data_IF_995851266505
#
_entry.id   IF_995851266505
#
_cell.length_a   1.000
_cell.length_b   1.000
_cell.length_c   1.000
_cell.angle_alpha   90.00
_cell.angle_beta   90.00
_cell.angle_gamma   90.00
#
_symmetry.space_group_name_H-M   'P 1'
#
loop_
_entity.id
_entity.type
_entity.pdbx_description
1 polymer ?
#
# COMPACT_ATOMS: atom_id res chain seq x y z
N UNK A 1 55.09 19.48 -52.86
CA UNK A 1 54.31 18.50 -53.57
C UNK A 1 53.10 17.57 -52.78
N UNK A 2 53.55 16.93 -51.83
CA UNK A 2 53.33 15.80 -51.34
C UNK A 2 51.64 16.58 -50.95
N UNK A 3 52.09 17.71 -50.29
CA UNK A 3 50.73 18.31 -49.56
C UNK A 3 49.57 18.48 -50.42
N UNK A 4 49.62 18.71 -51.46
CA UNK A 4 48.58 18.96 -52.79
C UNK A 4 47.73 17.53 -52.89
N UNK A 5 48.67 17.38 -53.16
CA UNK A 5 48.39 15.26 -53.49
C UNK A 5 47.43 15.20 -52.17
N UNK A 6 47.68 14.74 -51.73
CA UNK A 6 47.42 14.35 -49.79
C UNK A 6 45.40 14.99 -49.68
N UNK A 7 46.00 16.53 -50.20
CA UNK A 7 44.51 17.52 -50.29
C UNK A 7 43.48 16.96 -51.04
N UNK A 8 43.52 16.63 -52.65
CA UNK A 8 43.09 16.35 -53.62
C UNK A 8 42.92 14.48 -53.10
N UNK A 9 43.38 13.81 -52.67
CA UNK A 9 43.25 12.30 -52.37
C UNK A 9 41.81 12.61 -51.52
N UNK A 10 41.91 13.28 -50.13
CA UNK A 10 41.15 13.33 -48.78
C UNK A 10 40.03 14.08 -49.77
N UNK A 11 39.67 15.33 -50.40
CA UNK A 11 38.55 15.21 -51.35
C UNK A 11 37.89 14.67 -52.35
N UNK A 12 38.85 13.74 -52.97
CA UNK A 12 38.05 12.95 -53.47
C UNK A 12 37.71 11.27 -52.88
N UNK A 13 37.86 11.55 -51.74
CA UNK A 13 37.55 10.13 -50.43
C UNK A 13 36.26 10.64 -50.16
N UNK A 14 35.98 11.79 -49.57
CA UNK A 14 35.05 12.79 -49.25
C UNK A 14 34.35 12.54 -50.26
N UNK A 15 34.02 13.23 -51.05
CA UNK A 15 33.14 12.82 -52.79
C UNK A 15 32.98 11.47 -53.20
N UNK A 16 34.06 10.24 -52.80
CA UNK A 16 33.33 9.10 -52.93
C UNK A 16 32.45 8.66 -51.79
N UNK A 17 32.40 8.80 -50.80
CA UNK A 17 31.74 8.81 -49.61
C UNK A 17 30.29 8.95 -49.82
N UNK A 18 30.62 10.38 -49.94
CA UNK A 18 29.38 11.21 -50.14
C UNK A 18 28.79 10.34 -51.33
N UNK A 19 29.11 10.34 -52.60
CA UNK A 19 28.38 9.78 -53.52
C UNK A 19 28.15 7.98 -53.47
N UNK A 20 28.56 7.29 -52.06
CA UNK A 20 28.35 6.07 -51.66
C UNK A 20 27.19 6.33 -51.04
N UNK A 21 26.84 6.83 -50.02
CA UNK A 21 25.69 7.33 -48.78
C UNK A 21 24.93 8.01 -49.69
N UNK A 22 25.26 8.63 -50.40
CA UNK A 22 23.64 9.37 -51.31
C UNK A 22 22.92 8.28 -52.08
N UNK A 23 23.74 7.10 -52.58
CA UNK A 23 23.34 6.18 -53.41
C UNK A 23 22.83 4.99 -52.88
N UNK A 24 23.56 4.89 -51.60
CA UNK A 24 22.25 4.00 -50.46
C UNK A 24 21.60 4.67 -49.93
N UNK A 25 21.31 5.74 -49.80
CA UNK A 25 20.00 6.36 -49.59
C UNK A 25 18.81 6.60 -50.78
N UNK A 26 19.21 6.81 -52.02
CA UNK A 26 18.59 6.69 -53.08
C UNK A 26 18.14 4.86 -53.22
N UNK A 27 18.98 3.95 -53.27
CA UNK A 27 18.60 2.56 -53.19
C UNK A 27 17.16 2.15 -51.97
N UNK A 28 17.24 2.92 -50.60
CA UNK A 28 16.32 2.75 -49.80
C UNK A 28 14.91 3.64 -49.97
N UNK A 29 15.04 4.76 -50.24
CA UNK A 29 14.09 5.37 -50.80
C UNK A 29 12.97 4.88 -52.35
N UNK A 30 14.30 4.69 -53.08
CA UNK A 30 13.60 3.65 -54.87
C UNK A 30 13.19 2.24 -54.33
N UNK A 31 13.58 1.39 -53.35
CA UNK A 31 13.30 0.11 -52.86
C UNK A 31 11.59 0.68 -52.29
N UNK A 32 11.62 1.61 -51.64
CA UNK A 32 10.22 1.33 -50.69
C UNK A 32 9.12 1.86 -52.28
N UNK A 33 9.27 2.68 -52.99
CA UNK A 33 8.81 3.18 -53.83
C UNK A 33 8.28 2.25 -54.84
N UNK A 34 9.17 1.20 -55.18
CA UNK A 34 8.86 0.66 -56.39
C UNK A 34 9.33 -0.94 -56.17
N UNK A 35 9.44 -1.30 -54.73
CA UNK A 35 9.46 -2.60 -54.40
C UNK A 35 8.26 -3.12 -53.87
N UNK A 36 8.73 -5.05 -53.92
CA UNK A 36 7.17 -5.37 -53.67
C UNK A 36 7.46 -5.65 -52.01
N UNK A 37 6.11 -5.52 -51.39
CA UNK A 37 6.36 -6.60 -50.09
C UNK A 37 7.71 -7.29 -49.79
N UNK A 38 7.57 -8.26 -50.14
CA UNK A 38 8.89 -9.43 -49.76
C UNK A 38 10.30 -8.60 -49.42
N UNK A 39 9.94 -8.01 -50.98
CA UNK A 39 12.01 -7.33 -50.92
C UNK A 39 12.03 -5.91 -49.53
N UNK A 40 11.48 -5.23 -49.40
CA UNK A 40 10.94 -4.64 -48.16
C UNK A 40 10.96 -5.18 -46.67
N UNK A 41 10.39 -6.27 -46.40
CA UNK A 41 10.28 -7.10 -45.37
C UNK A 41 11.51 -7.53 -45.39
N UNK A 42 12.13 -8.23 -46.32
CA UNK A 42 13.71 -8.87 -46.24
C UNK A 42 14.70 -7.74 -45.77
N UNK A 43 14.77 -6.76 -46.55
CA UNK A 43 15.62 -5.42 -46.52
C UNK A 43 15.02 -5.16 -44.82
N UNK A 44 13.86 -4.97 -44.39
CA UNK A 44 13.33 -4.71 -42.76
C UNK A 44 14.21 -4.98 -41.62
N UNK A 45 14.44 -6.73 -42.46
CA UNK A 45 14.98 -7.55 -41.22
C UNK A 45 16.53 -7.98 -40.98
N UNK A 46 16.94 -7.74 -42.37
CA UNK A 46 18.75 -8.02 -42.33
C UNK A 46 19.35 -6.77 -42.26
N UNK A 47 19.03 -5.53 -42.22
CA UNK A 47 19.75 -4.70 -41.79
C UNK A 47 19.72 -4.25 -40.43
N UNK A 48 21.34 -4.92 -39.93
CA UNK A 48 21.53 -4.53 -38.21
C UNK A 48 22.36 -3.20 -38.09
N UNK A 49 22.65 -2.97 -39.63
CA UNK A 49 24.08 -2.23 -39.83
C UNK A 49 23.64 -0.88 -40.46
N UNK A 50 22.38 -0.46 -41.05
CA UNK A 50 22.14 0.48 -41.54
C UNK A 50 21.17 1.07 -41.55
N UNK A 51 21.20 2.17 -40.71
CA UNK A 51 19.52 2.89 -40.33
C UNK A 51 18.85 3.18 -41.71
N UNK A 52 17.53 2.92 -41.63
CA UNK A 52 16.42 3.35 -42.89
C UNK A 52 16.65 4.93 -43.14
N UNK A 53 17.28 5.44 -44.18
CA UNK A 53 16.83 6.65 -43.94
C UNK A 53 15.82 7.74 -43.91
N UNK A 54 15.58 8.63 -43.53
CA UNK A 54 14.35 9.45 -42.94
C UNK A 54 13.46 9.13 -44.24
N UNK A 55 13.56 9.71 -45.74
CA UNK A 55 13.14 10.16 -46.51
C UNK A 55 12.46 8.24 -46.88
N UNK A 56 13.25 6.90 -46.71
CA UNK A 56 12.22 6.05 -46.60
C UNK A 56 11.50 5.70 -46.15
N UNK A 57 11.66 6.26 -44.51
CA UNK A 57 11.00 5.64 -43.32
C UNK A 57 9.79 6.47 -43.44
N UNK A 58 9.41 7.91 -44.02
CA UNK A 58 8.51 8.64 -44.92
C UNK A 58 7.46 7.87 -45.71
N UNK A 59 8.54 7.57 -46.89
CA UNK A 59 7.54 6.66 -47.75
C UNK A 59 6.57 5.70 -47.41
N UNK A 60 7.66 4.83 -46.52
CA UNK A 60 6.95 3.51 -45.92
C UNK A 60 5.68 3.73 -45.03
N UNK A 61 5.69 4.70 -44.11
CA UNK A 61 4.78 4.88 -43.59
C UNK A 61 3.42 5.91 -44.28
N UNK A 62 3.86 6.19 -45.42
CA UNK A 62 2.83 6.89 -46.76
C UNK A 62 2.63 5.95 -47.27
N UNK A 63 2.91 4.74 -47.61
CA UNK A 63 2.36 3.48 -48.11
C UNK A 63 1.60 3.06 -47.43
N UNK A 64 1.74 2.80 -46.11
CA UNK A 64 0.60 2.07 -45.05
C UNK A 64 0.46 0.78 -45.24
N UNK A 65 1.21 -0.05 -45.42
CA UNK A 65 0.88 -1.59 -45.39
C UNK A 65 1.44 -1.53 -43.72
N UNK A 66 0.60 -2.54 -42.99
CA UNK A 66 0.84 -2.50 -41.90
C UNK A 66 1.80 -3.24 -41.33
N UNK A 67 2.28 -4.49 -41.86
CA UNK A 67 3.11 -5.30 -41.75
C UNK A 67 4.62 -4.49 -42.13
N UNK A 68 4.86 -3.65 -42.93
CA UNK A 68 5.94 -3.02 -43.08
C UNK A 68 6.30 -2.33 -42.19
N UNK A 69 5.18 -1.20 -42.19
CA UNK A 69 5.36 -0.34 -40.56
C UNK A 69 5.71 -0.80 -39.37
N UNK A 70 4.68 -2.41 -39.10
CA UNK A 70 5.38 -3.14 -37.81
C UNK A 70 7.07 -3.42 -37.81
N UNK A 71 7.65 -3.73 -38.79
CA UNK A 71 8.56 -4.80 -39.30
C UNK A 71 9.91 -3.34 -38.69
N UNK A 72 9.48 -1.99 -39.63
CA UNK A 72 10.29 -1.04 -39.06
C UNK A 72 10.57 -0.56 -37.77
N UNK A 73 9.08 -0.46 -37.29
CA UNK A 73 8.64 -0.05 -35.47
C UNK A 73 9.82 -1.31 -34.85
N UNK A 74 9.47 -2.20 -35.07
CA UNK A 74 10.20 -3.69 -34.49
C UNK A 74 11.95 -3.72 -34.27
N UNK A 75 12.41 -2.86 -35.69
CA UNK A 75 14.11 -3.13 -35.98
C UNK A 75 14.69 -2.01 -36.25
N UNK A 76 13.69 -1.07 -36.11
CA UNK A 76 14.70 0.62 -36.54
C UNK A 76 13.89 1.54 -35.33
N UNK A 77 15.11 2.55 -35.31
CA UNK A 77 14.80 3.76 -34.13
C UNK A 77 14.09 5.07 -35.56
N UNK A 78 13.24 5.23 -35.14
CA UNK A 78 11.87 6.26 -36.10
C UNK A 78 12.88 7.98 -35.98
N UNK A 79 13.62 7.66 -36.82
CA UNK A 79 14.38 8.82 -37.09
C UNK A 79 14.49 10.33 -36.82
N UNK A 80 12.99 10.71 -37.10
CA UNK A 80 12.57 12.12 -36.36
C UNK A 80 11.77 12.50 -35.54
N UNK A 81 11.06 13.01 -35.27
CA UNK A 81 9.76 13.48 -34.42
C UNK A 81 8.97 13.83 -35.63
N UNK A 82 8.92 14.13 -36.57
CA UNK A 82 7.41 14.44 -37.81
C UNK A 82 7.36 12.85 -38.16
N UNK A 83 8.34 12.02 -38.31
CA UNK A 83 8.09 10.27 -38.62
C UNK A 83 7.25 10.30 -37.19
N UNK A 84 7.60 10.13 -36.06
CA UNK A 84 6.71 9.59 -34.93
C UNK A 84 5.54 9.96 -35.20
N UNK A 85 5.31 11.33 -35.61
CA UNK A 85 3.90 11.88 -35.19
C UNK A 85 2.82 11.21 -36.42
N UNK A 86 3.28 10.86 -37.81
CA UNK A 86 2.92 10.24 -38.98
C UNK A 86 2.38 8.80 -38.31
N UNK A 87 2.99 8.49 -37.60
CA UNK A 87 2.58 6.91 -37.07
C UNK A 87 1.30 7.21 -35.90
N UNK A 88 1.85 8.29 -35.21
CA UNK A 88 0.66 8.54 -33.80
C UNK A 88 -0.42 9.00 -35.26
N UNK A 89 -0.91 9.98 -35.68
CA UNK A 89 -1.72 10.37 -36.95
C UNK A 89 -2.59 9.38 -37.15
N UNK A 90 -2.00 7.89 -37.94
CA UNK A 90 -2.25 6.95 -38.37
C UNK A 90 -3.21 5.96 -37.15
N UNK A 91 -3.27 6.59 -35.80
CA UNK A 91 -4.24 6.13 -35.15
C UNK A 91 -4.11 4.32 -34.64
N UNK A 92 -3.66 3.79 -34.97
CA UNK A 92 -2.97 2.41 -35.04
C UNK A 92 -2.57 1.93 -33.69
N UNK A 93 -3.43 1.61 -32.40
CA UNK A 93 -3.02 1.00 -31.26
C UNK A 93 -1.90 0.42 -31.26
N UNK A 94 -1.59 -0.32 -32.44
CA UNK A 94 -0.59 -1.70 -31.97
C UNK A 94 1.04 -0.85 -32.39
N UNK A 95 0.53 0.14 -33.51
CA UNK A 95 1.64 0.64 -34.47
C UNK A 95 2.57 1.39 -33.13
N UNK A 96 1.58 2.27 -32.76
CA UNK A 96 1.69 3.18 -31.51
C UNK A 96 2.43 2.84 -30.43
N UNK A 97 2.04 1.16 -29.70
CA UNK A 97 2.62 0.79 -28.43
C UNK A 97 3.96 0.76 -29.26
N UNK A 98 4.75 -0.19 -30.46
CA UNK A 98 5.43 -0.34 -30.60
C UNK A 98 6.51 0.90 -30.95
N UNK A 99 6.04 1.76 -31.19
CA UNK A 99 6.56 3.22 -31.23
C UNK A 99 6.76 3.70 -29.86
N UNK A 100 6.43 3.25 -29.09
CA UNK A 100 6.77 3.67 -27.97
C UNK A 100 7.50 2.62 -26.71
N UNK A 101 7.84 1.32 -27.31
CA UNK A 101 8.51 0.60 -26.48
C UNK A 101 9.71 0.71 -27.23
N UNK A 102 10.17 0.81 -28.32
CA UNK A 102 11.36 0.88 -29.04
C UNK A 102 11.97 2.23 -29.38
N UNK A 103 11.15 3.38 -29.22
CA UNK A 103 12.06 5.07 -29.59
C UNK A 103 11.73 5.48 -28.72
N UNK A 104 12.56 7.07 -28.03
CA UNK A 104 12.40 7.88 -26.79
C UNK A 104 12.22 8.86 -27.35
N UNK A 105 11.71 9.97 -27.51
CA UNK A 105 11.18 11.40 -27.31
C UNK A 105 10.14 10.98 -28.13
N UNK A 106 9.02 10.29 -28.16
CA UNK A 106 7.97 10.00 -28.40
C UNK A 106 6.54 11.11 -28.33
N UNK A 107 5.72 11.58 -29.07
CA UNK A 107 4.39 13.21 -28.33
C UNK A 107 3.99 12.19 -27.56
N UNK A 108 4.36 12.16 -26.23
CA UNK A 108 3.38 11.26 -25.36
C UNK A 108 2.02 12.19 -24.78
N UNK A 109 1.43 13.39 -25.28
CA UNK A 109 0.48 14.29 -25.09
C UNK A 109 -0.57 13.52 -25.69
N UNK A 110 -0.09 13.59 -27.43
CA UNK A 110 -1.00 13.14 -28.32
C UNK A 110 -1.64 11.41 -28.03
N UNK A 111 -0.45 10.26 -27.64
CA UNK A 111 -0.81 9.40 -27.41
C UNK A 111 -1.74 9.50 -26.52
N UNK A 112 -1.46 10.02 -25.27
CA UNK A 112 -2.47 9.75 -23.89
C UNK A 112 -4.08 10.43 -24.38
N UNK A 113 -3.99 11.79 -24.94
CA UNK A 113 -5.69 12.47 -25.19
C UNK A 113 -6.07 11.56 -26.41
N UNK A 114 -5.26 10.81 -27.62
CA UNK A 114 -6.03 9.52 -28.45
C UNK A 114 -6.42 8.17 -27.38
N UNK A 115 -5.95 8.08 -26.41
CA UNK A 115 -6.67 7.13 -25.42
C UNK A 115 -6.08 5.54 -25.72
N UNK A 116 -4.85 5.37 -26.52
CA UNK A 116 -4.19 4.56 -26.93
C UNK A 116 -3.72 4.21 -25.45
N UNK A 117 -4.25 2.90 -24.90
CA UNK A 117 -4.02 2.50 -22.92
C UNK A 117 -2.26 1.58 -23.15
N UNK A 118 -2.27 0.91 -24.16
CA UNK A 118 -1.06 -0.08 -24.25
C UNK A 118 0.24 0.77 -24.14
N UNK A 119 0.12 1.77 -25.30
CA UNK A 119 1.00 3.34 -25.55
C UNK A 119 1.37 4.29 -23.97
N UNK A 120 0.48 4.39 -23.58
CA UNK A 120 0.49 4.54 -22.23
C UNK A 120 1.19 3.94 -21.05
N UNK A 121 1.20 2.42 -21.16
CA UNK A 121 1.81 1.46 -20.11
C UNK A 121 3.75 1.42 -21.02
N UNK A 122 3.56 1.80 -21.66
CA UNK A 122 4.91 1.78 -22.46
C UNK A 122 5.45 3.17 -22.15
N UNK A 123 5.00 4.30 -21.98
CA UNK A 123 5.57 5.34 -21.68
C UNK A 123 6.07 5.79 -20.42
N UNK A 124 5.30 4.98 -19.43
CA UNK A 124 5.45 4.74 -17.87
C UNK A 124 6.37 4.27 -17.67
N UNK A 125 7.14 2.88 -18.25
CA UNK A 125 8.23 2.75 -18.25
C UNK A 125 9.37 3.38 -18.99
N UNK A 126 9.04 4.04 -19.81
CA UNK A 126 10.01 5.41 -20.03
C UNK A 126 10.61 6.29 -19.42
N UNK A 127 9.78 6.45 -18.45
CA UNK A 127 9.45 7.67 -17.61
C UNK A 127 9.59 9.18 -18.60
N UNK A 128 8.84 8.66 -19.42
CA UNK A 128 9.24 9.81 -20.62
C UNK A 128 7.06 10.52 -20.31
N UNK A 129 6.97 10.19 -19.25
CA UNK A 129 5.45 11.62 -18.77
C UNK A 129 5.15 12.43 -18.32
N UNK A 130 4.76 13.34 -18.32
CA UNK A 130 5.16 14.79 -17.84
C UNK A 130 3.77 15.10 -17.19
N UNK A 131 3.90 16.20 -15.71
CA UNK A 131 3.62 16.10 -14.65
C UNK A 131 1.67 16.32 -15.63
N UNK A 132 1.88 17.45 -17.06
CA UNK A 132 0.49 17.32 -17.10
C UNK A 132 0.16 16.21 -17.63
N UNK A 133 0.63 15.65 -18.48
CA UNK A 133 0.47 14.22 -18.88
C UNK A 133 -0.52 13.45 -17.99
N UNK A 134 0.66 13.26 -16.98
CA UNK A 134 -0.07 12.48 -15.74
C UNK A 134 -1.14 12.77 -15.04
N UNK A 135 -1.33 14.14 -14.75
CA UNK A 135 -3.03 14.82 -14.90
C UNK A 135 -3.91 14.50 -15.43
N UNK A 136 -3.65 14.61 -16.96
CA UNK A 136 -5.09 14.32 -17.79
C UNK A 136 -5.21 12.93 -17.54
N UNK A 137 -4.23 11.60 -17.24
CA UNK A 137 -4.63 10.31 -17.43
C UNK A 137 -5.52 10.22 -15.91
N UNK A 138 -4.78 10.87 -14.59
CA UNK A 138 -5.65 10.56 -13.57
C UNK A 138 -7.23 11.18 -13.53
N UNK A 139 -7.50 12.34 -14.43
CA UNK A 139 -8.71 12.85 -14.52
C UNK A 139 -9.73 11.86 -15.08
N UNK A 140 -8.93 11.42 -16.63
CA UNK A 140 -9.84 11.53 -17.58
C UNK A 140 -9.72 9.67 -17.91
N UNK A 141 -8.83 8.94 -17.38
CA UNK A 141 -8.73 7.62 -17.59
C UNK A 141 -9.59 6.87 -16.45
N UNK A 142 -10.21 5.62 -17.41
CA UNK A 142 -11.63 4.72 -16.78
C UNK A 142 -10.60 4.15 -15.21
N UNK A 143 -11.87 3.51 -14.58
CA UNK A 143 -10.64 2.29 -13.09
C UNK A 143 -9.99 1.41 -13.28
N UNK A 144 -10.41 0.75 -14.64
CA UNK A 144 -9.72 -0.39 -14.83
C UNK A 144 -8.31 -0.13 -15.61
N UNK A 145 -8.35 1.26 -16.20
CA UNK A 145 -6.90 1.88 -16.67
C UNK A 145 -6.15 2.47 -15.56
N UNK A 146 -7.22 2.90 -14.28
CA UNK A 146 -6.29 3.18 -13.45
C UNK A 146 -5.23 2.36 -12.50
N UNK A 147 -6.45 1.12 -12.32
CA UNK A 147 -5.64 0.02 -11.70
C UNK A 147 -4.17 -0.57 -12.17
N UNK A 148 -4.58 -0.87 -13.56
CA UNK A 148 -3.52 -1.54 -14.47
C UNK A 148 -2.27 -0.22 -13.94
N UNK A 149 -2.64 1.41 -13.97
CA UNK A 149 -1.03 2.28 -13.97
C UNK A 149 -0.68 2.10 -12.68
N UNK A 150 -1.48 1.93 -11.49
CA UNK A 150 -1.13 1.63 -10.22
C UNK A 150 -0.35 0.74 -9.92
N UNK A 151 -0.31 -0.71 -10.73
CA UNK A 151 0.34 -1.56 -10.27
C UNK A 151 1.84 -1.36 -10.78
N UNK A 152 2.04 -0.22 -11.29
CA UNK A 152 3.45 0.08 -12.07
C UNK A 152 3.84 0.63 -10.58
N UNK A 153 5.32 -0.64 -10.54
CA UNK A 153 6.20 -0.31 -9.41
C UNK A 153 7.22 1.17 -9.66
N UNK A 154 7.48 1.41 -10.87
CA UNK A 154 8.17 2.65 -10.55
C UNK A 154 7.44 4.30 -11.14
N UNK A 155 6.08 3.97 -10.21
CA UNK A 155 4.91 5.33 -10.78
C UNK A 155 5.43 6.29 -9.51
N UNK A 156 6.04 7.19 -9.91
CA UNK A 156 6.21 8.30 -8.25
C UNK A 156 5.26 9.94 -8.73
N UNK A 157 4.28 9.27 -7.66
CA UNK A 157 3.06 10.50 -7.02
C UNK A 157 3.89 11.24 -6.52
N UNK A 158 3.02 12.72 -6.87
CA UNK A 158 3.32 13.59 -6.15
C UNK A 158 2.27 14.02 -5.19
N UNK A 159 1.87 14.98 -4.42
CA UNK A 159 1.05 14.91 -3.09
C UNK A 159 -0.17 15.38 -3.42
N UNK A 160 -0.20 16.26 -5.08
CA UNK A 160 -0.96 16.55 -5.78
C UNK A 160 -2.00 15.87 -6.99
N UNK A 161 -1.11 14.92 -7.25
CA UNK A 161 -1.37 13.76 -8.17
C UNK A 161 -2.16 12.87 -6.90
N UNK A 162 -1.79 12.59 -5.96
CA UNK A 162 -2.45 11.72 -4.62
C UNK A 162 -4.03 12.19 -4.45
N UNK A 163 -4.22 13.48 -4.05
CA UNK A 163 -5.18 14.12 -4.07
C UNK A 163 -6.38 13.93 -5.28
N UNK A 164 -5.84 14.05 -6.68
CA UNK A 164 -6.86 13.55 -7.92
C UNK A 164 -6.84 12.60 -7.51
N UNK A 165 -7.11 11.20 -7.39
CA UNK A 165 -6.71 9.70 -6.98
C UNK A 165 -7.65 10.11 -6.15
N UNK A 166 -7.95 10.47 -4.83
CA UNK A 166 -8.94 10.50 -3.91
C UNK A 166 -9.94 10.98 -4.01
N UNK A 167 -9.78 11.82 -4.94
CA UNK A 167 -11.43 12.91 -5.80
C UNK A 167 -11.87 12.29 -6.33
N UNK A 168 -11.28 10.70 -6.98
CA UNK A 168 -11.93 9.86 -8.05
C UNK A 168 -12.83 9.37 -6.99
N UNK A 169 -13.06 8.85 -5.65
CA UNK A 169 -13.79 8.46 -5.04
C UNK A 169 -13.87 6.90 -5.15
N UNK A 170 -12.75 6.51 -5.34
CA UNK A 170 -12.56 5.20 -5.64
C UNK A 170 -11.87 4.52 -4.67
N UNK A 171 -12.32 3.38 -3.56
CA UNK A 171 -11.43 2.69 -2.81
C UNK A 171 -10.65 1.71 -3.13
N UNK A 172 -10.75 1.24 -4.00
CA UNK A 172 -9.86 0.74 -4.45
C UNK A 172 -8.66 0.98 -5.18
N UNK A 173 -8.91 2.26 -6.04
CA UNK A 173 -7.55 2.98 -6.17
C UNK A 173 -6.81 3.31 -5.17
N UNK A 174 -7.32 4.21 -4.44
CA UNK A 174 -6.48 4.71 -2.98
C UNK A 174 -5.96 3.26 -2.68
N UNK A 175 -6.59 2.26 -2.24
CA UNK A 175 -5.99 1.12 -1.66
C UNK A 175 -5.01 0.76 -1.96
N UNK A 176 -5.10 0.64 -3.76
CA UNK A 176 -3.92 0.46 -4.79
C UNK A 176 -2.58 1.52 -4.82
N UNK A 177 -2.88 2.90 -4.33
CA UNK A 177 -1.84 3.54 -4.07
C UNK A 177 -1.04 3.54 -3.04
N UNK A 178 -1.94 3.21 -2.07
CA UNK A 178 -0.96 2.83 -0.60
C UNK A 178 -0.62 1.84 -0.72
N UNK A 179 -0.61 1.30 -1.20
CA UNK A 179 0.17 -0.12 -1.29
C UNK A 179 1.98 -0.58 -2.17
N UNK A 180 1.99 1.27 -2.35
CA UNK A 180 3.17 1.56 -3.11
C UNK A 180 4.01 1.81 -2.69
N UNK A 181 5.09 0.94 -2.48
CA UNK A 181 6.37 0.81 -1.77
C UNK A 181 7.27 2.40 -1.70
N UNK A 182 7.12 2.96 -3.17
CA UNK A 182 8.03 4.44 -3.48
C UNK A 182 7.11 5.29 -3.43
N UNK A 183 6.50 5.24 -3.14
CA UNK A 183 5.21 6.08 -2.80
C UNK A 183 4.98 6.59 -1.02
N UNK A 184 5.90 7.70 -0.76
CA UNK A 184 5.47 8.31 0.09
C UNK A 184 4.72 9.20 0.74
N UNK A 185 3.47 8.86 1.19
CA UNK A 185 2.36 9.14 1.43
C UNK A 185 2.27 9.95 2.74
N UNK A 186 2.16 11.31 2.80
CA UNK A 186 2.05 12.23 3.90
C UNK A 186 1.14 12.32 4.53
N UNK A 187 0.98 12.59 6.32
CA UNK A 187 -0.07 12.42 7.12
C UNK A 187 -1.52 13.35 6.80
N UNK A 188 -0.72 14.17 5.83
CA UNK A 188 -2.16 14.92 5.46
C UNK A 188 -3.18 14.23 4.36
N UNK A 189 -2.33 13.67 3.18
CA UNK A 189 -3.25 12.51 2.50
C UNK A 189 -3.96 11.22 3.61
N UNK A 190 -3.11 10.41 4.33
CA UNK A 190 -3.83 9.85 5.18
C UNK A 190 -4.89 10.12 6.08
N UNK A 191 -4.76 11.16 6.63
CA UNK A 191 -5.97 12.29 7.14
C UNK A 191 -6.68 12.26 6.44
N UNK A 192 -6.91 12.67 5.05
CA UNK A 192 -7.72 12.73 4.14
C UNK A 192 -8.39 11.83 3.69
N UNK A 193 -7.92 10.23 4.02
CA UNK A 193 -8.80 9.21 3.64
C UNK A 193 -9.33 8.24 4.42
N UNK A 194 -8.66 8.70 5.56
CA UNK A 194 -9.55 8.77 7.30
C UNK A 194 -10.59 9.51 6.79
N UNK A 195 -10.64 10.35 6.78
CA UNK A 195 -11.95 11.09 7.41
C UNK A 195 -13.33 11.08 6.27
N UNK A 196 -12.40 11.00 4.89
CA UNK A 196 -13.38 10.35 3.77
C UNK A 196 -14.12 8.92 4.21
N UNK A 197 -13.82 8.21 4.76
CA UNK A 197 -14.47 7.28 5.39
C UNK A 197 -13.90 5.84 4.09
N UNK A 198 -13.27 6.23 3.18
CA UNK A 198 -12.71 4.84 2.74
C UNK A 198 -12.34 3.63 3.50
N UNK A 199 -13.24 2.62 3.27
CA UNK A 199 -13.08 1.23 4.66
C UNK A 199 -11.54 0.59 3.80
N UNK A 200 -12.01 -0.09 2.58
CA UNK A 200 -10.83 -0.47 1.90
C UNK A 200 -9.44 -0.57 2.18
N UNK A 201 -9.16 1.07 1.90
CA UNK A 201 -8.04 1.86 2.33
C UNK A 201 -7.77 2.03 3.84
N UNK A 202 -8.87 2.40 4.27
CA UNK A 202 -9.26 2.35 6.08
C UNK A 202 -8.08 0.69 6.61
N UNK A 203 -8.86 -0.45 6.47
CA UNK A 203 -8.40 -1.36 6.97
C UNK A 203 -6.61 -1.81 6.36
N UNK A 204 -6.47 -1.35 5.00
CA UNK A 204 -5.06 -1.21 4.96
C UNK A 204 -4.09 -0.43 5.28
N UNK A 205 -4.22 0.77 5.90
CA UNK A 205 -3.57 1.23 6.99
C UNK A 205 -3.68 1.00 8.41
N UNK A 206 -4.67 0.15 8.77
CA UNK A 206 -4.61 -0.53 10.26
C UNK A 206 -3.83 -1.47 10.10
N UNK A 207 -4.05 -2.38 9.13
CA UNK A 207 -3.33 -4.06 9.24
C UNK A 207 -1.53 -3.47 8.54
N UNK A 208 -1.51 -2.46 8.01
CA UNK A 208 0.45 -2.13 7.81
C UNK A 208 0.85 -1.14 8.74
N UNK A 209 0.41 -1.10 10.12
CA UNK A 209 0.81 -0.22 11.04
C UNK A 209 1.16 1.32 10.55
N UNK A 210 0.50 1.75 9.41
CA UNK A 210 0.67 3.38 9.32
C UNK A 210 -0.51 4.30 10.26
N UNK A 211 -1.34 4.23 10.96
CA UNK A 211 -1.71 4.71 11.88
C UNK A 211 -1.16 5.08 13.52
N UNK A 212 0.01 6.30 13.32
CA UNK A 212 0.53 6.89 14.53
C UNK A 212 -0.10 7.90 15.16
N UNK A 213 -0.46 8.05 16.45
CA UNK A 213 -0.73 9.14 17.36
C UNK A 213 -2.27 9.80 16.72
N UNK A 214 -2.30 10.79 16.46
CA UNK A 214 -3.50 11.50 15.88
C UNK A 214 -3.93 10.90 14.73
N UNK A 215 -3.42 10.22 13.74
CA UNK A 215 -4.15 9.46 13.07
C UNK A 215 -5.01 8.29 13.13
N UNK A 216 -4.46 7.65 14.52
CA UNK A 216 -4.96 6.41 14.87
C UNK A 216 -6.19 6.89 15.55
N UNK A 217 -6.02 8.11 16.79
CA UNK A 217 -7.35 8.59 17.07
C UNK A 217 -8.68 9.16 16.08
N UNK A 218 -8.07 9.54 15.49
CA UNK A 218 -8.59 9.97 13.79
C UNK A 218 -9.62 8.85 13.42
N UNK A 219 -8.97 7.34 12.91
CA UNK A 219 -9.26 6.14 12.80
C UNK A 219 -9.92 5.96 13.53
N UNK A 220 -9.85 5.93 14.79
CA UNK A 220 -10.69 5.07 16.08
C UNK A 220 -11.90 5.55 15.66
N UNK A 221 -12.02 6.96 15.75
CA UNK A 221 -13.30 8.05 15.93
C UNK A 221 -14.50 7.84 14.65
N UNK A 222 -13.42 7.90 13.50
CA UNK A 222 -14.27 7.65 12.26
C UNK A 222 -14.95 6.17 12.29
N UNK A 223 -14.22 5.69 12.40
CA UNK A 223 -14.86 4.21 12.43
C UNK A 223 -15.74 3.51 13.53
N UNK A 224 -15.92 4.36 14.88
CA UNK A 224 -16.36 4.26 16.07
C UNK A 224 -17.42 2.90 16.31
N UNK A 225 -18.50 3.35 15.08
CA UNK A 225 -19.72 2.10 15.40
C UNK A 225 -19.49 0.87 13.97
N UNK A 226 -17.98 0.95 13.61
CA UNK A 226 -17.81 -0.52 12.63
C UNK A 226 -16.72 -1.34 13.11
N UNK A 227 -17.46 -2.39 13.48
CA UNK A 227 -16.46 -3.18 14.67
C UNK A 227 -15.79 -4.16 13.94
N UNK A 228 -15.99 -4.72 13.06
CA UNK A 228 -14.58 -5.19 11.72
C UNK A 228 -13.34 -4.14 11.65
N UNK A 229 -13.62 -3.13 11.31
CA UNK A 229 -12.02 -1.62 10.92
C UNK A 229 -12.05 -1.35 12.63
N UNK A 230 -12.40 -1.47 13.74
CA UNK A 230 -11.81 -1.44 15.12
C UNK A 230 -10.84 -2.97 15.11
N UNK A 231 -11.53 -4.02 14.94
CA UNK A 231 -10.89 -4.82 15.38
C UNK A 231 -9.74 -5.23 14.80
N UNK A 232 -9.81 -4.96 13.00
CA UNK A 232 -8.20 -5.29 12.48
C UNK A 232 -7.21 -4.15 12.92
N UNK A 233 -7.76 -2.67 13.63
CA UNK A 233 -6.59 -1.61 13.91
C UNK A 233 -6.07 -2.85 15.33
N UNK A 234 -6.75 -2.82 15.96
CA UNK A 234 -7.24 -2.99 17.30
C UNK A 234 -5.79 -4.79 17.50
N UNK A 235 -5.93 -5.35 16.69
CA UNK A 235 -5.40 -6.71 16.46
C UNK A 235 -4.29 -6.70 15.84
N UNK A 236 -3.87 -5.80 14.81
CA UNK A 236 -2.64 -5.13 14.31
C UNK A 236 -1.47 -4.37 14.50
N UNK A 237 -2.64 -3.60 15.70
CA UNK A 237 -1.27 -2.21 16.40
C UNK A 237 -1.00 -2.67 17.76
N UNK A 238 0.00 -2.00 18.33
CA UNK A 238 0.45 -1.85 19.32
C UNK A 238 -0.46 -0.41 19.93
N UNK A 239 -1.49 -0.71 20.91
CA UNK A 239 -2.16 0.72 21.12
C UNK A 239 -1.89 1.33 22.28
N UNK A 240 -1.24 2.62 22.54
CA UNK A 240 -1.09 3.38 23.34
C UNK A 240 -1.98 3.89 24.57
N UNK A 241 -1.43 3.39 25.74
CA UNK A 241 -2.46 3.68 27.04
C UNK A 241 -3.65 4.81 27.10
N UNK A 242 -3.20 5.76 26.21
CA UNK A 242 -4.31 6.69 25.81
C UNK A 242 -5.36 6.31 25.17
N UNK A 243 -4.84 5.98 24.18
CA UNK A 243 -6.17 5.41 23.33
C UNK A 243 -6.81 3.81 23.63
N UNK A 244 -6.25 3.06 24.47
CA UNK A 244 -6.94 2.37 25.48
C UNK A 244 -8.04 2.48 26.33
N UNK A 245 -7.81 3.81 26.80
CA UNK A 245 -8.76 4.71 27.92
C UNK A 245 -9.65 5.42 27.06
N UNK A 246 -9.32 5.61 25.76
CA UNK A 246 -10.15 6.60 24.88
C UNK A 246 -11.39 4.97 24.16
N UNK A 247 -10.97 3.78 24.07
CA UNK A 247 -11.74 2.70 23.82
C UNK A 247 -12.54 2.35 24.71
N UNK A 248 -12.12 2.61 25.79
CA UNK A 248 -13.04 1.70 26.92
C UNK A 248 -13.86 2.53 27.72
N UNK A 249 -13.35 4.08 26.98
CA UNK A 249 -14.51 4.97 27.88
C UNK A 249 -15.82 5.57 27.05
N UNK A 250 -15.27 5.31 25.80
CA UNK A 250 -16.30 5.98 24.80
C UNK A 250 -16.85 4.96 23.26
N UNK A 251 -16.19 4.23 23.44
CA UNK A 251 -16.44 2.77 22.67
C UNK A 251 -17.61 2.29 22.99
N UNK A 252 -17.72 1.02 21.50
CA UNK A 252 -18.76 -0.28 22.54
C UNK A 252 -18.29 -1.34 22.81
N UNK A 253 -19.10 -1.97 23.63
CA UNK A 253 -18.61 -3.26 24.26
C UNK A 253 -17.71 -4.39 23.29
N UNK A 254 -18.30 -3.77 21.66
CA UNK A 254 -17.50 -5.19 21.02
C UNK A 254 -15.50 -4.82 20.88
N UNK A 255 -15.61 -3.15 20.69
CA UNK A 255 -14.55 -2.63 20.85
C UNK A 255 -13.70 -2.45 22.11
N UNK A 256 -14.18 -3.14 23.16
CA UNK A 256 -13.55 -3.29 24.53
C UNK A 256 -13.02 -4.61 24.82
N UNK A 257 -14.29 -5.18 24.58
CA UNK A 257 -13.44 -7.00 24.26
C UNK A 257 -12.94 -7.15 23.35
N UNK A 258 -12.84 -6.52 22.34
CA UNK A 258 -11.22 -6.96 21.50
C UNK A 258 -9.71 -6.20 21.79
N UNK A 259 -10.61 -5.23 22.72
CA UNK A 259 -9.02 -4.40 23.05
C UNK A 259 -8.52 -5.50 24.03
N UNK A 260 -9.22 -5.88 25.31
CA UNK A 260 -9.18 -7.34 26.18
C UNK A 260 -8.72 -8.43 25.87
N UNK A 261 -8.78 -8.58 24.70
CA UNK A 261 -8.99 -10.06 24.23
C UNK A 261 -6.96 -9.81 23.33
N UNK A 262 -7.06 -8.91 22.71
CA UNK A 262 -5.67 -8.97 22.07
C UNK A 262 -4.69 -8.36 22.66
N UNK A 263 -4.93 -7.52 23.69
CA UNK A 263 -4.06 -7.09 24.79
C UNK A 263 -3.62 -7.68 26.41
N UNK A 264 -2.58 -8.56 26.42
CA UNK A 264 -2.30 -9.23 27.71
C UNK A 264 -1.50 -8.37 28.68
N UNK A 265 -1.41 -7.57 28.69
CA UNK A 265 -0.74 -6.33 29.37
C UNK A 265 -1.50 -5.04 29.23
N UNK A 266 -2.21 -4.68 29.79
CA UNK A 266 -2.65 -3.39 30.30
C UNK A 266 -2.22 -3.28 31.50
N UNK A 267 -1.45 -1.14 31.24
CA UNK A 267 -1.69 -0.27 32.37
C UNK A 267 -2.53 -0.67 33.48
N UNK A 268 -2.30 -0.30 34.57
CA UNK A 268 -3.39 -0.21 35.57
C UNK A 268 -4.29 0.96 35.52
N UNK A 269 -4.26 1.81 34.88
CA UNK A 269 -5.37 2.95 35.10
C UNK A 269 -6.31 2.42 33.75
N UNK A 270 -5.78 2.16 32.79
CA UNK A 270 -6.95 0.67 31.95
C UNK A 270 -7.47 -0.16 32.60
N UNK A 271 -7.24 -0.86 33.28
CA UNK A 271 -7.64 -1.77 34.14
C UNK A 271 -8.43 -1.15 35.14
N UNK A 272 -8.08 -0.21 36.23
CA UNK A 272 -9.39 0.53 37.02
C UNK A 272 -10.65 1.25 35.74
N UNK A 273 -9.70 1.81 34.75
CA UNK A 273 -11.33 2.25 33.58
C UNK A 273 -11.99 0.81 33.30
N UNK A 274 -11.38 0.20 33.24
CA UNK A 274 -12.80 -0.89 33.19
C UNK A 274 -13.48 -1.32 34.28
N UNK A 275 -12.93 -1.63 35.05
CA UNK A 275 -13.54 -2.21 36.70
C UNK A 275 -14.34 -1.15 37.04
N UNK A 276 -14.02 0.29 36.72
CA UNK A 276 -15.13 1.57 36.68
C UNK A 276 -16.03 1.57 36.18
N UNK A 277 -15.91 0.84 34.49
CA UNK A 277 -17.14 1.19 33.49
C UNK A 277 -18.16 0.17 33.90
N UNK A 278 -17.90 -1.06 34.82
CA UNK A 278 -18.89 -2.13 35.72
C UNK A 278 -19.55 -2.98 34.65
N UNK A 279 -19.21 -2.96 33.32
CA UNK A 279 -19.36 -4.32 32.75
C UNK A 279 -18.93 -5.67 33.20
N UNK A 280 -19.71 -6.49 33.28
CA UNK A 280 -19.54 -7.88 34.12
C UNK A 280 -18.77 -8.68 32.67
N UNK A 281 -19.09 -8.70 31.37
CA UNK A 281 -18.33 -9.79 30.87
C UNK A 281 -16.93 -8.58 30.60
N UNK A 282 -16.86 -7.54 30.11
CA UNK A 282 -15.35 -7.06 29.98
C UNK A 282 -14.49 -7.63 31.52
N UNK A 283 -14.80 -6.70 32.38
CA UNK A 283 -14.09 -7.08 33.91
C UNK A 283 -13.90 -8.75 33.70
N UNK A 284 -14.83 -9.93 33.95
CA UNK A 284 -14.82 -11.36 33.26
C UNK A 284 -13.05 -11.77 32.77
N UNK A 285 -13.58 -10.90 31.38
CA UNK A 285 -12.36 -10.84 30.58
C UNK A 285 -10.99 -10.60 31.09
N UNK A 286 -11.17 -9.26 31.57
CA UNK A 286 -9.90 -8.73 32.44
C UNK A 286 -9.36 -9.55 33.02
N UNK A 287 -10.21 -10.28 34.19
CA UNK A 287 -9.07 -11.26 35.04
C UNK A 287 -8.96 -12.42 34.69
N UNK A 288 -9.37 -12.68 33.49
CA UNK A 288 -8.82 -14.33 32.57
C UNK A 288 -7.64 -14.05 32.59
N UNK A 289 -7.81 -12.82 31.45
CA UNK A 289 -6.10 -12.57 30.54
C UNK A 289 -5.43 -11.92 30.86
N UNK A 290 -5.38 -11.42 31.97
CA UNK A 290 -4.17 -10.56 32.13
C UNK A 290 -3.37 -11.24 33.31
N UNK A 291 -2.06 -11.11 32.93
CA UNK A 291 -0.84 -12.04 33.56
C UNK A 291 -0.99 -11.27 35.14
N UNK A 292 -0.79 -10.34 35.52
CA UNK A 292 -1.65 -10.14 36.85
C UNK A 292 -2.21 -8.11 36.95
N UNK A 293 -2.92 -8.52 37.98
CA UNK A 293 -4.26 -6.96 38.24
C UNK A 293 -2.95 -6.67 38.94
N UNK A 294 -3.35 -5.01 39.19
CA UNK A 294 -2.43 -3.82 40.32
C UNK A 294 -3.60 -4.45 41.03
N UNK A 295 -2.68 -4.38 42.68
CA UNK A 295 -3.45 -4.04 43.63
C UNK A 295 -4.44 -3.23 44.01
N UNK A 296 -4.99 -2.35 43.28
CA UNK A 296 -5.24 -1.20 43.48
C UNK A 296 -6.66 -1.67 42.26
N UNK A 297 -6.77 -2.44 41.01
CA UNK A 297 -7.30 -2.82 40.61
C UNK A 297 -8.47 -4.48 41.54
N UNK A 298 -7.38 -4.96 42.25
CA UNK A 298 -8.06 -6.04 43.06
C UNK A 298 -8.73 -5.23 44.08
N UNK A 299 -8.47 -4.11 44.62
CA UNK A 299 -9.05 -3.73 45.74
C UNK A 299 -10.08 -3.09 45.37
N UNK A 300 -10.20 -2.47 44.18
CA UNK A 300 -11.82 -2.20 43.57
C UNK A 300 -12.73 -3.23 43.45
N UNK A 301 -11.99 -4.17 42.38
CA UNK A 301 -13.21 -5.72 42.47
C UNK A 301 -13.78 -5.66 43.83
N UNK A 302 -13.12 -5.76 45.17
CA UNK A 302 -13.13 -6.22 46.64
C UNK A 302 -14.07 -5.06 46.71
N UNK A 303 -14.35 -4.29 46.37
CA UNK A 303 -15.66 -2.96 46.89
C UNK A 303 -16.65 -3.47 46.25
N UNK A 304 -16.39 -3.80 44.83
CA UNK A 304 -17.69 -4.04 43.83
C UNK A 304 -18.24 -5.54 44.66
N UNK A 305 -17.51 -6.04 45.16
CA UNK A 305 -17.90 -7.49 46.36
C UNK A 305 -19.42 -7.97 45.09
N UNK A 306 -18.58 -8.71 43.54
CA UNK A 306 -19.56 -9.39 42.94
C UNK A 306 -19.03 -10.53 43.22
N UNK A 307 -19.85 -11.56 43.17
CA UNK A 307 -19.55 -13.04 43.96
C UNK A 307 -19.06 -13.80 42.54
N UNK A 308 -19.13 -13.57 41.46
CA UNK A 308 -18.53 -14.14 40.09
C UNK A 308 -17.40 -13.26 39.92
N UNK A 309 -17.00 -12.57 40.55
CA UNK A 309 -15.91 -11.55 40.42
C UNK A 309 -14.63 -12.18 41.05
N UNK A 310 -15.26 -12.29 42.25
CA UNK A 310 -14.16 -12.95 43.43
C UNK A 310 -13.90 -14.47 43.10
N UNK A 311 -15.01 -15.35 42.20
CA UNK A 311 -14.44 -16.48 42.55
C UNK A 311 -13.52 -16.54 40.86
N UNK A 312 -13.64 -15.77 39.67
CA UNK A 312 -12.66 -15.74 38.89
C UNK A 312 -11.17 -15.33 39.85
N UNK A 313 -11.23 -14.19 40.92
CA UNK A 313 -9.62 -14.02 41.01
C UNK A 313 -9.38 -14.94 41.89
N UNK A 314 -10.14 -15.35 42.79
CA UNK A 314 -9.47 -16.47 43.38
C UNK A 314 -9.14 -17.31 42.51
N UNK A 315 -9.45 -18.06 41.30
CA UNK A 315 -9.23 -19.08 39.96
C UNK A 315 -8.22 -18.32 39.08
N UNK A 316 -8.14 -17.48 39.02
CA UNK A 316 -6.93 -16.95 37.67
C UNK A 316 -5.95 -16.07 38.52
N UNK A 317 -6.28 -14.95 39.30
CA UNK A 317 -4.81 -14.28 39.75
C UNK A 317 -4.41 -14.50 41.11
N UNK A 318 -2.94 -14.66 41.14
CA UNK A 318 -1.96 -14.57 41.99
C UNK A 318 -2.60 -12.91 42.76
N UNK A 319 -2.93 -13.44 44.23
CA UNK A 319 -3.18 -12.56 44.95
C UNK A 319 -2.50 -12.49 45.73
N UNK A 320 -2.09 -11.28 46.81
CA UNK A 320 -1.05 -11.41 47.79
C UNK A 320 -1.52 -11.43 49.18
N UNK A 321 -1.03 -11.88 49.98
CA UNK A 321 -1.62 -12.59 51.71
C UNK A 321 -2.49 -11.58 52.27
N UNK A 322 -2.06 -10.64 52.08
CA UNK A 322 -3.27 -9.61 52.82
C UNK A 322 -4.81 -9.45 52.34
N UNK A 323 -4.48 -9.88 51.25
CA UNK A 323 -6.25 -9.69 50.06
C UNK A 323 -6.81 -10.97 50.74
N UNK A 324 -5.90 -12.14 50.80
CA UNK A 324 -6.63 -13.62 51.23
C UNK A 324 -6.87 -13.13 52.72
N UNK A 325 -5.73 -12.78 53.58
CA UNK A 325 -6.98 -12.18 54.93
C UNK A 325 -7.93 -11.77 55.11
N UNK A 326 -8.16 -10.80 53.90
CA UNK A 326 -9.63 -9.77 53.79
C UNK A 326 -10.77 -11.15 53.65
N UNK A 327 -10.25 -11.64 52.77
CA UNK A 327 -11.34 -13.04 52.80
C UNK A 327 -11.78 -13.96 53.50
N UNK A 328 -10.75 -14.23 54.42
CA UNK A 328 -11.15 -14.86 55.83
C UNK A 328 -11.33 -14.12 57.25
N UNK A 329 -11.17 -12.81 56.99
CA UNK A 329 -11.99 -11.51 57.91
C UNK A 329 -13.03 -11.62 57.77
N UNK A 330 -13.86 -11.47 56.57
CA UNK A 330 -14.93 -11.38 55.55
C UNK A 330 -15.92 -12.73 56.20
N UNK A 331 -15.29 -13.74 56.52
CA UNK A 331 -16.14 -14.92 56.32
C UNK A 331 -16.23 -15.82 55.00
N UNK A 332 -15.70 -15.33 53.89
CA UNK A 332 -15.51 -15.77 52.68
C UNK A 332 -14.83 -17.04 52.34
N UNK A 333 -14.62 -18.06 53.22
CA UNK A 333 -13.90 -19.76 52.74
C UNK A 333 -14.06 -19.89 51.08
N UNK A 334 -15.52 -19.97 51.41
CA UNK A 334 -15.50 -20.84 49.48
C UNK A 334 -14.06 -19.81 48.86
N UNK A 335 -13.87 -18.61 48.56
CA UNK A 335 -13.21 -18.17 47.36
C UNK A 335 -11.64 -18.23 48.26
N UNK A 336 -11.19 -18.78 49.47
CA UNK A 336 -9.91 -19.00 49.84
C UNK A 336 -9.46 -20.18 49.55
N UNK A 337 -10.84 -21.53 49.84
CA UNK A 337 -10.91 -22.50 49.29
C UNK A 337 -10.48 -22.86 47.59
N UNK A 338 -11.12 -22.17 47.07
CA UNK A 338 -10.57 -22.20 45.46
C UNK A 338 -9.52 -21.52 45.27
N UNK A 339 -8.89 -20.34 45.79
CA UNK A 339 -8.02 -19.97 45.93
C UNK A 339 -6.31 -21.20 45.54
N UNK A 340 -6.60 -21.31 47.02
CA UNK A 340 -5.88 -22.92 47.52
C UNK A 340 -6.22 -23.39 46.35
N UNK A 341 -6.90 -24.31 45.83
CA UNK A 341 -6.98 -25.65 44.72
C UNK A 341 -6.09 -25.12 43.67
N UNK A 342 -6.22 -23.75 43.04
CA UNK A 342 -6.10 -22.94 41.73
C UNK A 342 -4.71 -22.79 41.98
N UNK A 343 -3.94 -22.14 43.11
CA UNK A 343 -2.40 -21.47 43.52
C UNK A 343 -1.86 -22.46 44.41
N UNK A 344 -0.62 -22.88 43.80
CA UNK A 344 0.55 -23.36 44.65
C UNK A 344 0.94 -22.23 45.47
N UNK A 345 0.46 -22.37 46.82
CA UNK A 345 1.20 -21.37 47.73
C UNK A 345 1.97 -21.79 48.76
N UNK A 346 2.93 -21.03 49.45
CA UNK A 346 3.96 -21.65 50.81
C UNK A 346 3.26 -22.12 51.76
N UNK A 347 3.99 -23.41 51.62
CA UNK A 347 3.50 -24.44 52.80
C UNK A 347 3.19 -23.93 54.39
N UNK A 348 4.18 -22.87 54.43
CA UNK A 348 3.72 -21.81 56.28
C UNK A 348 2.81 -21.56 56.33
N UNK A 349 2.65 -20.46 55.15
CA UNK A 349 1.02 -19.58 54.89
C UNK A 349 0.18 -20.66 55.03
N UNK A 350 -0.41 -21.18 54.07
CA UNK A 350 -1.53 -22.16 53.78
C UNK A 350 -1.84 -22.56 55.14
N UNK A 351 -1.17 -23.27 56.04
CA UNK A 351 -0.76 -23.45 57.24
C UNK A 351 -1.69 -22.87 58.30
N UNK A 352 -1.14 -21.52 58.35
CA UNK A 352 -1.30 -19.68 58.86
C UNK A 352 -2.41 -19.98 58.74
N UNK A 353 -3.20 -19.74 57.02
CA UNK A 353 -4.29 -19.18 56.95
C UNK A 353 -5.62 -20.23 57.02
N UNK A 354 -5.31 -21.37 56.95
CA UNK A 354 -6.13 -22.67 57.81
C UNK A 354 -6.45 -22.91 58.90
N UNK A 355 -5.63 -22.37 59.59
CA UNK A 355 -5.31 -22.11 61.28
C UNK A 355 -6.66 -21.15 61.66
N UNK A 356 -6.20 -19.75 60.92
CA UNK A 356 -7.09 -18.74 60.90
C UNK A 356 -9.06 -18.86 60.32
N UNK A 357 -9.16 -19.95 59.53
CA UNK A 357 -9.74 -20.15 58.60
C UNK A 357 -10.76 -21.19 60.29
N UNK A 358 -10.06 -22.55 60.76
CA UNK A 358 -10.63 -22.74 61.95
C UNK A 358 -10.74 -22.32 62.53
N UNK A 359 -10.60 -21.33 63.70
CA UNK A 359 -10.52 -20.75 64.58
C UNK A 359 -11.74 -19.31 64.35
N UNK A 360 -12.19 -19.08 63.03
CA UNK A 360 -13.20 -18.16 62.55
C UNK A 360 -14.38 -19.27 62.40
N UNK A 361 -14.38 -20.97 61.85
CA UNK A 361 -15.57 -21.81 61.59
C UNK A 361 -15.81 -22.00 63.22
N UNK A 362 -15.23 -22.11 64.09
CA UNK A 362 -15.46 -22.59 65.56
C UNK A 362 -16.27 -21.45 66.35
N UNK A 363 -15.72 -20.42 65.91
CA UNK A 363 -16.84 -19.04 67.07
C UNK A 363 -18.18 -19.07 66.43
#
# INVERSE_FOLDING_TARGET
>A
MVTNLFKRFWAFLVKFFTFILTRLEVNGYYLVLNGNHEHIMERLKTEYRFDFPAKAQEALIKRGDAKEIEALLKNKVIATRKLKQLIIDRNQSYEISLLCQNNHDVPAADIIKQGHFKAVLSLLKTDSISEEDMKYILLNFTHFQMMEILKYRCLKLTEAQMRLIINRVNDDEITMMLQHEDVAVSNAILETIIISGYKKAGSYLAENNRLHDDLAWKYLHRYADDTDMLDDYIYNNDIPDKLQLEIIKNFSHSAVMSLLENNCSLCEKVQLAVVAKGDMDEIKRLIKQQNSLSDEVVEALFKRNVHEEMQLLAQYQKLKNSVLMQWVNNCRFDYVEMYLKNHSTDASFNTCLLLEVLKRTVQ
#
